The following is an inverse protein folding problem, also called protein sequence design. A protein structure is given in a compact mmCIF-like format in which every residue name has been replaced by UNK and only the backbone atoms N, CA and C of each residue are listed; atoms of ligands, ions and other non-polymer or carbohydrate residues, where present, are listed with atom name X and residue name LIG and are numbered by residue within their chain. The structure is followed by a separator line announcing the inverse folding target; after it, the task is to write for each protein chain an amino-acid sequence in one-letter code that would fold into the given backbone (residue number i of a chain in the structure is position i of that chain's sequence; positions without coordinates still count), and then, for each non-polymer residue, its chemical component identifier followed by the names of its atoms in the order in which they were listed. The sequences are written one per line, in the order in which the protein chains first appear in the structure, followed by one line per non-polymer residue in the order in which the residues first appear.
data_IF_728888931369
#
_entry.id   IF_728888931369
#
_cell.length_a   1.000
_cell.length_b   1.000
_cell.length_c   1.000
_cell.angle_alpha   90.00
_cell.angle_beta   90.00
_cell.angle_gamma   90.00
#
_symmetry.space_group_name_H-M   'P 1'
#
loop_
_entity.id
_entity.type
_entity.pdbx_description
1 polymer ?
#
# COMPACT_ATOMS: atom_id res chain seq x y z
N UNK A 1 -8.98 69.30 14.48
CA UNK A 1 -10.46 69.66 13.50
C UNK A 1 -10.05 69.09 11.97
N UNK A 2 -11.52 68.49 11.83
CA UNK A 2 -12.06 67.86 10.57
C UNK A 2 -11.21 67.20 9.69
N UNK A 3 -11.93 66.03 9.31
CA UNK A 3 -13.39 65.89 8.81
C UNK A 3 -13.01 64.17 8.28
N UNK A 4 -14.50 63.92 9.15
CA UNK A 4 -14.67 62.62 8.29
C UNK A 4 -15.41 62.13 6.73
N UNK A 5 -15.67 61.38 6.04
CA UNK A 5 -16.06 61.08 4.94
C UNK A 5 -16.40 60.33 4.98
N UNK A 6 -18.05 59.64 4.90
CA UNK A 6 -18.44 58.25 4.68
C UNK A 6 -18.70 58.51 3.12
N UNK A 7 -19.07 57.37 2.52
CA UNK A 7 -19.72 56.61 0.92
C UNK A 7 -19.66 55.06 1.30
N UNK A 8 -20.56 54.95 1.57
CA UNK A 8 -21.76 54.50 0.99
C UNK A 8 -21.94 53.16 0.42
N UNK A 9 -23.03 52.24 0.80
CA UNK A 9 -23.13 51.05 0.06
C UNK A 9 -23.34 50.74 -1.39
N UNK A 10 -23.03 49.49 -2.09
CA UNK A 10 -23.92 48.69 -2.98
C UNK A 10 -24.13 47.63 -2.73
N UNK A 11 -25.37 47.43 -2.67
CA UNK A 11 -25.85 46.01 -2.94
C UNK A 11 -25.89 45.61 -4.49
N UNK A 12 -25.54 44.33 -4.35
CA UNK A 12 -25.85 43.69 -5.81
C UNK A 12 -26.24 42.25 -5.49
N UNK A 13 -27.48 42.23 -5.58
CA UNK A 13 -28.07 40.96 -5.18
C UNK A 13 -27.85 40.12 -6.54
N UNK A 14 -27.39 39.06 -6.40
CA UNK A 14 -26.95 37.82 -7.53
C UNK A 14 -27.99 36.54 -7.23
N UNK A 15 -29.20 36.08 -8.34
CA UNK A 15 -29.95 35.46 -8.14
C UNK A 15 -29.46 34.05 -8.32
N UNK A 16 -30.38 33.25 -7.29
CA UNK A 16 -29.78 31.47 -6.85
C UNK A 16 -30.60 31.14 -8.36
N UNK A 17 -29.85 30.55 -9.00
CA UNK A 17 -30.12 29.59 -9.94
C UNK A 17 -29.77 28.04 -9.23
N UNK A 18 -30.95 27.11 -8.72
CA UNK A 18 -30.88 26.06 -8.73
C UNK A 18 -31.34 24.97 -9.93
N UNK A 19 -30.37 24.21 -9.62
CA UNK A 19 -30.61 22.75 -10.52
C UNK A 19 -30.80 21.37 -9.82
N UNK A 20 -31.06 20.61 -9.90
CA UNK A 20 -31.56 19.71 -9.27
C UNK A 20 -31.26 18.40 -9.72
N UNK A 21 -29.68 18.20 -9.37
CA UNK A 21 -29.22 16.88 -9.92
C UNK A 21 -30.20 15.32 -8.83
N UNK A 22 -30.63 15.18 -9.77
CA UNK A 22 -31.25 13.76 -9.57
C UNK A 22 -30.57 12.72 -8.98
N UNK A 23 -30.35 12.18 -7.98
CA UNK A 23 -29.39 10.95 -7.24
C UNK A 23 -30.64 9.57 -7.80
N UNK A 24 -29.78 8.51 -8.19
CA UNK A 24 -29.89 7.59 -8.57
C UNK A 24 -29.50 6.35 -7.14
N UNK A 25 -30.55 6.30 -5.93
CA UNK A 25 -30.09 5.50 -5.30
C UNK A 25 -30.20 4.19 -5.75
N UNK A 26 -30.14 3.18 -6.04
CA UNK A 26 -30.16 1.47 -5.75
C UNK A 26 -30.28 0.84 -4.60
N UNK A 27 -31.25 0.87 -4.00
CA UNK A 27 -31.91 0.07 -2.71
C UNK A 27 -31.95 -1.31 -3.51
N UNK A 28 -30.79 -2.25 -2.49
CA UNK A 28 -30.88 -3.72 -2.59
C UNK A 28 -31.74 -4.38 -1.60
N UNK A 29 -32.68 -4.53 -1.67
CA UNK A 29 -33.70 -4.97 -0.60
C UNK A 29 -33.41 -6.50 -0.23
N UNK A 30 -32.51 -6.85 0.55
CA UNK A 30 -32.45 -8.54 1.23
C UNK A 30 -34.20 -8.58 1.59
N UNK A 31 -34.38 -10.25 1.25
CA UNK A 31 -35.61 -10.79 2.25
C UNK A 31 -34.75 -11.79 2.89
N UNK A 32 -35.20 -11.52 4.03
CA UNK A 32 -34.76 -12.67 5.45
C UNK A 32 -36.56 -13.75 4.78
N UNK A 33 -35.84 -15.39 4.59
CA UNK A 33 -36.67 -16.21 5.54
C UNK A 33 -35.83 -17.24 6.28
N UNK A 34 -36.76 -16.66 7.38
CA UNK A 34 -37.19 -17.69 8.44
C UNK A 34 -37.31 -18.84 8.24
N UNK A 35 -36.32 -19.86 9.17
CA UNK A 35 -37.10 -20.83 9.28
C UNK A 35 -36.48 -21.79 10.16
N UNK A 36 -37.18 -21.99 11.69
CA UNK A 36 -36.59 -22.32 12.81
C UNK A 36 -36.38 -24.04 13.09
N UNK A 37 -36.05 -24.49 13.87
CA UNK A 37 -35.35 -25.65 14.73
C UNK A 37 -34.43 -26.49 14.37
N UNK A 38 -34.10 -27.42 15.39
CA UNK A 38 -34.03 -28.00 16.78
C UNK A 38 -32.64 -28.39 17.24
N UNK A 39 -32.73 -28.42 18.36
CA UNK A 39 -31.66 -28.47 19.51
C UNK A 39 -31.30 -29.98 19.39
N UNK A 40 -29.45 -29.91 19.74
CA UNK A 40 -28.73 -31.22 19.72
C UNK A 40 -27.32 -30.57 20.55
N UNK A 41 -26.95 -30.89 21.76
CA UNK A 41 -26.23 -30.69 22.37
C UNK A 41 -25.08 -31.78 22.11
N UNK A 42 -23.84 -31.54 22.06
CA UNK A 42 -22.60 -32.05 22.55
C UNK A 42 -21.54 -31.86 22.37
N UNK A 43 -20.95 -30.94 23.44
CA UNK A 43 -18.76 -31.04 23.37
C UNK A 43 -18.40 -32.46 23.76
N UNK A 44 -17.54 -32.88 23.83
CA UNK A 44 -16.04 -32.68 22.66
C UNK A 44 -15.22 -33.43 22.16
N UNK A 45 -13.92 -33.73 21.77
CA UNK A 45 -12.90 -34.73 21.72
C UNK A 45 -11.66 -33.73 20.86
N UNK A 46 -10.83 -33.10 20.83
CA UNK A 46 -9.42 -33.75 21.59
C UNK A 46 -8.84 -34.26 20.47
N UNK A 47 -7.69 -34.14 19.70
CA UNK A 47 -6.66 -35.18 19.91
C UNK A 47 -6.46 -35.32 18.31
N UNK A 48 -5.52 -34.55 17.24
CA UNK A 48 -4.30 -35.32 16.90
C UNK A 48 -3.99 -36.43 16.29
N UNK A 49 -3.83 -35.61 15.07
CA UNK A 49 -2.65 -36.64 14.15
C UNK A 49 -1.21 -35.74 13.25
N UNK A 50 -0.70 -35.43 14.27
CA UNK A 50 0.60 -35.25 13.62
C UNK A 50 1.08 -36.71 12.10
N UNK A 51 1.36 -36.04 11.04
CA UNK A 51 1.90 -36.81 10.09
C UNK A 51 3.30 -36.13 9.91
N UNK A 52 4.30 -36.81 10.16
CA UNK A 52 5.61 -36.78 9.84
C UNK A 52 5.43 -37.26 8.47
N UNK A 53 5.96 -36.23 7.33
CA UNK A 53 6.82 -36.24 5.85
C UNK A 53 8.13 -36.20 6.04
N UNK A 54 8.73 -37.66 6.11
CA UNK A 54 10.13 -37.57 6.09
C UNK A 54 10.78 -36.99 4.72
N UNK A 55 11.92 -36.25 5.29
CA UNK A 55 13.04 -35.63 4.18
C UNK A 55 12.73 -36.54 2.49
N UNK A 56 12.65 -35.89 1.46
CA UNK A 56 13.23 -35.61 0.55
C UNK A 56 14.46 -34.98 0.01
N UNK A 57 15.52 -35.33 0.50
CA UNK A 57 16.65 -34.08 -0.20
C UNK A 57 16.21 -34.02 -2.12
N UNK A 58 15.80 -33.17 -2.59
CA UNK A 58 15.91 -33.25 -3.96
C UNK A 58 16.77 -31.61 -4.34
N UNK A 59 17.66 -32.04 -5.21
CA UNK A 59 18.66 -31.05 -5.86
C UNK A 59 17.77 -29.84 -6.12
N UNK A 60 18.88 -28.86 -6.08
CA UNK A 60 18.44 -27.15 -6.55
C UNK A 60 18.40 -27.77 -7.70
N UNK A 61 17.33 -27.53 -8.49
CA UNK A 61 17.18 -27.11 -9.75
C UNK A 61 16.82 -25.65 -9.83
N UNK A 62 17.74 -24.56 -10.37
CA UNK A 62 17.02 -23.62 -10.63
C UNK A 62 16.07 -23.73 -11.48
N UNK A 63 14.68 -23.18 -10.95
CA UNK A 63 14.15 -23.19 -11.82
C UNK A 63 13.85 -21.76 -12.92
N UNK A 64 14.88 -21.84 -14.33
CA UNK A 64 14.31 -20.51 -14.69
C UNK A 64 12.93 -20.96 -14.66
N UNK A 65 12.27 -19.53 -15.23
CA UNK A 65 10.89 -18.96 -15.01
C UNK A 65 10.51 -18.56 -16.50
N UNK A 66 10.11 -19.66 -17.64
CA UNK A 66 9.84 -19.84 -18.73
C UNK A 66 9.20 -18.56 -18.68
N UNK A 67 9.77 -17.49 -19.73
CA UNK A 67 9.43 -16.33 -20.07
C UNK A 67 7.97 -16.59 -20.90
N UNK A 68 7.87 -17.66 -21.42
CA UNK A 68 6.13 -17.63 -22.14
C UNK A 68 5.71 -17.70 -20.84
N UNK A 69 5.49 -18.00 -19.85
CA UNK A 69 4.33 -18.39 -18.77
C UNK A 69 4.26 -16.63 -18.47
N UNK A 70 5.19 -16.09 -18.22
CA UNK A 70 4.87 -14.23 -17.59
C UNK A 70 4.11 -13.76 -18.58
N UNK A 71 4.15 -14.04 -19.84
CA UNK A 71 3.49 -13.07 -20.88
C UNK A 71 2.24 -13.11 -20.50
N UNK A 72 1.08 -14.39 -19.81
CA UNK A 72 0.22 -14.81 -19.88
C UNK A 72 -0.30 -13.70 -18.41
N UNK A 73 -1.93 -13.32 -18.60
CA UNK A 73 -1.87 -12.90 -17.15
C UNK A 73 -2.46 -13.73 -15.96
N UNK A 74 -1.68 -13.30 -14.83
CA UNK A 74 -2.50 -14.50 -13.61
C UNK A 74 -3.75 -14.54 -13.45
N UNK A 75 -4.11 -15.34 -13.71
CA UNK A 75 -5.98 -15.87 -12.90
C UNK A 75 -6.06 -15.35 -11.78
N UNK A 76 -5.15 -15.20 -10.59
CA UNK A 76 -5.33 -14.71 -9.19
C UNK A 76 -5.49 -13.30 -9.41
N UNK A 77 -6.02 -12.69 -7.96
CA UNK A 77 -5.98 -10.82 -8.10
C UNK A 77 -4.50 -10.38 -7.80
N UNK A 78 -3.94 -11.22 -7.17
CA UNK A 78 -2.67 -10.55 -7.07
C UNK A 78 -1.56 -11.07 -7.91
N UNK A 79 -0.35 -10.96 -8.27
CA UNK A 79 0.76 -11.69 -8.59
C UNK A 79 1.19 -13.00 -8.69
N UNK A 80 1.42 -13.83 -9.42
CA UNK A 80 1.56 -15.48 -9.17
C UNK A 80 3.27 -15.43 -8.29
N UNK A 81 3.40 -16.29 -7.69
CA UNK A 81 4.95 -16.35 -7.01
C UNK A 81 6.48 -16.19 -8.08
N UNK A 82 6.01 -17.04 -9.46
CA UNK A 82 6.95 -16.27 -10.56
C UNK A 82 7.20 -15.50 -11.00
N UNK A 83 5.85 -14.58 -10.97
CA UNK A 83 6.17 -13.05 -11.66
C UNK A 83 6.70 -12.03 -10.49
N UNK A 84 6.47 -12.15 -9.57
CA UNK A 84 6.87 -12.00 -7.80
C UNK A 84 8.44 -11.63 -7.59
N UNK A 85 9.14 -13.48 -7.87
CA UNK A 85 10.35 -14.28 -7.93
C UNK A 85 11.04 -13.40 -9.09
N UNK A 86 10.54 -12.99 -10.30
CA UNK A 86 10.84 -12.43 -11.57
C UNK A 86 11.26 -10.94 -10.73
N UNK A 87 10.55 -10.18 -10.12
CA UNK A 87 10.62 -9.04 -10.19
C UNK A 87 11.74 -8.72 -9.13
N UNK A 88 11.51 -9.48 -8.13
CA UNK A 88 12.78 -9.64 -6.82
C UNK A 88 13.71 -10.21 -7.57
N UNK A 89 13.97 -11.11 -7.99
CA UNK A 89 15.42 -11.90 -8.48
C UNK A 89 16.63 -10.92 -8.22
N UNK A 90 16.73 -9.75 -8.95
CA UNK A 90 18.29 -8.70 -8.72
C UNK A 90 18.51 -8.37 -7.16
N UNK A 91 17.54 -8.83 -6.32
CA UNK A 91 17.57 -8.31 -4.81
C UNK A 91 17.60 -9.35 -3.75
N UNK A 92 16.86 -10.44 -4.22
CA UNK A 92 16.81 -11.47 -3.08
C UNK A 92 17.84 -11.83 -2.11
N UNK A 93 19.42 -11.63 -2.46
CA UNK A 93 20.61 -11.75 -1.93
C UNK A 93 20.22 -10.73 -0.86
N UNK A 94 19.85 -9.98 -1.04
CA UNK A 94 19.66 -8.66 0.40
C UNK A 94 18.81 -9.31 1.37
N UNK A 95 17.97 -10.00 1.41
CA UNK A 95 17.56 -10.68 2.36
C UNK A 95 18.16 -11.94 2.82
N UNK A 96 18.05 -12.37 4.10
CA UNK A 96 18.56 -13.80 4.72
C UNK A 96 17.22 -14.53 4.69
N UNK A 97 15.72 -14.21 4.63
CA UNK A 97 15.32 -14.87 4.56
C UNK A 97 13.58 -14.61 3.88
N UNK A 98 13.33 -14.72 2.55
CA UNK A 98 12.31 -14.68 2.28
C UNK A 98 11.27 -15.34 1.90
N UNK A 99 9.78 -15.44 2.19
CA UNK A 99 9.18 -16.65 2.53
C UNK A 99 7.43 -16.07 1.71
N UNK A 100 7.13 -16.42 0.68
CA UNK A 100 5.80 -15.73 -0.54
C UNK A 100 4.78 -16.54 0.63
N UNK A 101 3.93 -14.95 0.56
CA UNK A 101 2.72 -15.55 2.14
C UNK A 101 1.70 -16.10 0.90
N UNK A 102 1.73 -16.22 -0.28
CA UNK A 102 0.14 -17.08 -0.70
C UNK A 102 -0.29 -15.86 -1.15
N UNK A 103 -0.31 -14.77 -1.19
CA UNK A 103 -1.10 -13.53 -1.21
C UNK A 103 -0.56 -12.53 -2.25
N UNK A 104 0.72 -11.96 -2.62
CA UNK A 104 1.62 -11.59 -3.77
C UNK A 104 2.97 -10.44 -3.27
N UNK A 105 2.55 -10.64 -1.49
CA UNK A 105 3.98 -10.54 -1.00
C UNK A 105 4.64 -11.54 -0.48
N UNK A 106 6.02 -10.75 0.04
CA UNK A 106 6.81 -12.01 1.21
C UNK A 106 6.95 -11.71 2.73
N UNK A 107 7.07 -12.36 3.10
CA UNK A 107 7.55 -12.23 4.44
C UNK A 107 9.17 -12.42 4.77
N UNK A 108 9.50 -11.47 4.86
CA UNK A 108 11.08 -11.29 5.57
C UNK A 108 11.55 -11.32 7.26
N UNK A 109 12.54 -12.34 7.31
CA UNK A 109 12.88 -11.96 8.14
C UNK A 109 11.59 -12.63 9.88
N UNK A 110 11.30 -13.94 8.92
CA UNK A 110 10.10 -14.65 9.88
C UNK A 110 9.27 -13.59 10.72
N UNK A 111 8.65 -13.16 9.51
CA UNK A 111 7.74 -11.33 10.14
C UNK A 111 7.84 -10.65 11.06
N UNK A 112 9.45 -10.45 11.70
CA UNK A 112 9.47 -9.83 12.81
C UNK A 112 10.11 -8.27 12.52
N UNK A 113 9.79 -7.45 12.26
CA UNK A 113 10.50 -6.42 12.68
C UNK A 113 11.71 -5.58 12.94
N UNK A 114 12.73 -4.92 12.56
CA UNK A 114 14.33 -5.04 12.90
C UNK A 114 13.92 -3.79 13.77
N UNK A 115 12.70 -2.69 13.62
CA UNK A 115 13.09 -1.35 14.28
C UNK A 115 13.30 -1.34 15.58
N UNK A 116 14.17 -0.83 16.43
CA UNK A 116 14.24 -0.58 17.86
C UNK A 116 12.98 -0.79 18.24
N UNK A 117 13.03 -0.53 19.72
CA UNK A 117 11.76 -0.54 20.77
C UNK A 117 11.07 0.09 20.71
N UNK A 118 10.33 0.39 20.88
CA UNK A 118 8.68 1.44 20.76
C UNK A 118 8.61 2.20 22.14
N UNK A 119 8.86 3.31 22.45
CA UNK A 119 8.33 3.85 23.62
C UNK A 119 6.80 3.98 23.49
N UNK A 120 6.41 4.17 24.51
CA UNK A 120 4.54 4.16 24.32
C UNK A 120 4.27 5.46 24.49
N UNK A 121 5.30 6.70 24.54
CA UNK A 121 5.00 7.85 24.81
C UNK A 121 5.93 8.83 23.42
N UNK A 122 5.48 9.96 23.05
CA UNK A 122 5.96 11.18 22.34
C UNK A 122 5.33 11.36 21.48
N UNK A 123 6.24 12.45 20.78
CA UNK A 123 5.03 13.19 19.69
C UNK A 123 5.08 12.25 18.09
N UNK A 124 4.39 12.54 17.51
CA UNK A 124 4.70 11.81 16.10
C UNK A 124 5.76 12.27 15.39
N UNK A 125 6.13 11.51 14.16
CA UNK A 125 7.56 12.46 13.02
C UNK A 125 7.28 11.49 12.42
N UNK A 126 7.71 12.27 11.55
CA UNK A 126 7.66 11.29 10.28
C UNK A 126 9.41 12.42 9.11
N UNK A 127 10.00 11.22 8.36
CA UNK A 127 11.02 11.76 7.33
C UNK A 127 11.00 10.90 6.59
N UNK A 128 11.46 11.71 5.48
CA UNK A 128 11.91 10.70 4.01
C UNK A 128 13.03 11.30 3.79
N UNK A 129 13.79 9.67 3.09
CA UNK A 129 15.17 10.23 2.20
C UNK A 129 15.18 10.09 0.96
N UNK A 130 15.78 10.68 -0.47
CA UNK A 130 16.41 10.27 -1.75
C UNK A 130 18.05 9.85 -1.95
N UNK A 131 17.75 9.26 -2.91
CA UNK A 131 19.32 8.80 -3.19
C UNK A 131 19.75 10.17 -4.15
N UNK A 132 21.21 10.06 -4.59
CA UNK A 132 21.58 10.89 -5.27
C UNK A 132 21.10 11.21 -6.86
N UNK A 133 20.22 10.03 -6.80
CA UNK A 133 19.07 10.22 -8.76
C UNK A 133 18.16 10.96 -8.04
N UNK A 134 17.52 11.35 -6.92
CA UNK A 134 16.52 12.14 -6.89
C UNK A 134 15.09 11.19 -6.34
N UNK A 135 15.33 9.73 -6.27
CA UNK A 135 14.31 8.63 -6.63
C UNK A 135 13.91 8.84 -4.98
N UNK A 136 12.90 8.45 -4.44
CA UNK A 136 12.68 8.39 -3.68
C UNK A 136 13.00 6.73 -2.79
N UNK A 137 13.66 7.17 -1.46
CA UNK A 137 13.91 5.44 -1.00
C UNK A 137 13.60 5.22 0.23
N UNK A 138 13.67 5.38 1.42
CA UNK A 138 12.77 5.43 2.53
C UNK A 138 11.56 6.55 3.38
N UNK A 139 11.10 5.79 3.96
CA UNK A 139 10.31 6.61 4.62
C UNK A 139 10.61 6.14 6.39
N UNK A 140 10.90 6.83 7.18
CA UNK A 140 10.58 6.62 8.62
C UNK A 140 9.41 7.16 9.15
N UNK A 141 8.99 6.65 10.28
CA UNK A 141 7.77 7.38 11.42
C UNK A 141 7.66 6.60 12.31
N UNK A 142 7.98 7.41 13.27
CA UNK A 142 6.70 7.13 15.15
C UNK A 142 5.59 7.93 14.82
N UNK A 143 4.43 6.53 14.89
CA UNK A 143 3.42 7.34 14.63
C UNK A 143 2.18 6.74 15.96
N UNK A 144 1.16 8.13 15.95
CA UNK A 144 0.03 7.82 17.13
C UNK A 144 -1.06 8.27 16.59
N UNK A 145 -2.02 8.23 16.72
CA UNK A 145 -3.02 9.01 16.72
C UNK A 145 -3.25 9.86 16.13
N UNK A 146 -2.45 10.87 16.64
CA UNK A 146 -2.63 12.31 15.92
C UNK A 146 -2.04 12.45 15.00
N UNK A 147 -1.08 11.84 14.54
CA UNK A 147 -0.38 11.87 12.95
C UNK A 147 -1.19 11.19 11.66
N UNK A 148 -2.53 10.51 12.46
CA UNK A 148 -3.89 10.25 11.28
C UNK A 148 -4.55 11.44 10.47
N UNK A 149 -4.64 11.28 9.88
CA UNK A 149 -5.49 12.22 8.53
C UNK A 149 -6.98 11.54 8.07
N UNK A 150 -7.81 11.80 8.53
CA UNK A 150 -8.90 11.23 8.35
C UNK A 150 -9.80 12.16 6.90
N UNK A 151 -9.55 13.42 6.37
CA UNK A 151 -9.78 14.59 5.54
C UNK A 151 -9.38 14.11 4.07
N UNK A 152 -10.21 14.17 3.22
CA UNK A 152 -10.20 13.73 1.87
C UNK A 152 -8.28 14.68 1.45
N UNK A 153 -7.88 14.05 0.63
CA UNK A 153 -6.49 14.96 0.16
C UNK A 153 -7.03 16.58 -0.36
N UNK A 154 -8.35 16.59 -1.21
CA UNK A 154 -8.47 18.07 -1.84
C UNK A 154 -9.17 18.87 -0.49
N UNK A 155 -9.48 18.44 0.32
CA UNK A 155 -9.56 19.25 1.61
C UNK A 155 -8.29 20.11 2.27
N UNK A 156 -7.92 19.01 2.33
CA UNK A 156 -5.85 19.95 3.47
C UNK A 156 -5.57 20.08 2.34
N UNK A 157 -5.44 20.52 0.79
CA UNK A 157 -4.11 20.93 -0.20
C UNK A 157 -3.16 19.70 -0.63
N UNK A 158 -3.37 18.25 -0.27
CA UNK A 158 -2.86 17.29 -0.72
C UNK A 158 -2.88 16.75 -1.93
N UNK A 159 -3.80 17.26 -2.75
CA UNK A 159 -4.60 16.75 -4.06
C UNK A 159 -4.04 16.17 -5.13
N UNK A 160 -4.50 15.99 -6.16
CA UNK A 160 -4.34 15.73 -7.67
C UNK A 160 -2.98 16.87 -8.02
N UNK A 161 -2.09 16.13 -8.28
CA UNK A 161 -0.44 16.67 -9.29
C UNK A 161 -0.30 16.26 -10.27
N UNK A 162 0.33 16.87 -11.05
CA UNK A 162 1.07 16.63 -12.51
C UNK A 162 2.13 16.19 -12.33
N UNK A 163 2.85 16.26 -11.36
CA UNK A 163 3.81 15.94 -11.29
C UNK A 163 4.18 14.72 -11.30
N UNK A 164 5.14 13.22 -11.81
CA UNK A 164 5.83 12.25 -11.79
C UNK A 164 6.89 11.75 -11.23
N UNK A 165 6.83 10.65 -10.37
CA UNK A 165 8.01 10.22 -10.26
C UNK A 165 8.85 9.13 -11.68
N UNK A 166 9.80 9.14 -11.18
CA UNK A 166 11.02 8.87 -12.02
C UNK A 166 9.97 7.04 -12.76
N UNK A 167 10.17 7.19 -14.08
CA UNK A 167 9.69 5.80 -14.42
C UNK A 167 8.26 6.01 -14.37
N UNK A 168 7.45 7.07 -14.70
CA UNK A 168 6.07 7.12 -14.59
C UNK A 168 5.55 6.91 -15.81
N UNK A 169 5.38 6.00 -16.31
CA UNK A 169 4.63 5.73 -17.89
C UNK A 169 3.64 4.97 -17.94
N UNK A 170 2.35 5.47 -17.65
CA UNK A 170 1.10 4.86 -17.52
C UNK A 170 0.40 4.72 -18.75
N UNK A 171 -0.31 3.64 -18.44
CA UNK A 171 -0.67 2.35 -19.23
C UNK A 171 -2.51 2.86 -18.85
N UNK A 172 -3.12 2.63 -19.31
CA UNK A 172 -4.69 2.59 -18.96
C UNK A 172 -5.26 1.42 -19.80
N UNK A 173 -7.04 1.09 -19.32
CA UNK A 173 -7.36 0.05 -19.94
C UNK A 173 -7.29 -1.72 -20.01
N UNK A 174 -6.56 -1.39 -18.99
CA UNK A 174 -5.64 -3.26 -19.04
C UNK A 174 -6.77 -3.74 -18.30
N UNK A 175 -6.99 -5.26 -18.42
CA UNK A 175 -8.18 -6.60 -18.37
C UNK A 175 -7.90 -6.43 -16.64
N UNK A 176 -9.05 -6.91 -15.92
CA UNK A 176 -8.82 -7.24 -14.97
C UNK A 176 -9.06 -6.12 -13.71
N UNK A 177 -9.14 -6.53 -12.46
CA UNK A 177 -9.43 -5.21 -11.55
C UNK A 177 -8.64 -3.80 -11.35
N UNK A 178 -7.01 -4.66 -11.84
CA UNK A 178 -6.01 -3.19 -11.78
C UNK A 178 -6.16 -2.68 -13.15
N UNK A 179 -6.18 -1.93 -13.69
CA UNK A 179 -7.29 -0.93 -14.90
C UNK A 179 -5.82 -0.10 -15.65
N UNK A 180 -4.88 0.08 -14.55
CA UNK A 180 -3.99 0.91 -15.08
C UNK A 180 -2.61 0.48 -14.43
N UNK A 181 -1.69 0.66 -15.17
CA UNK A 181 -0.39 0.28 -14.46
C UNK A 181 0.79 0.75 -13.36
N UNK A 182 0.05 2.53 -13.24
CA UNK A 182 0.91 2.90 -11.93
C UNK A 182 0.20 4.08 -11.35
N UNK A 183 0.29 4.12 -9.50
CA UNK A 183 -0.01 4.93 -9.19
C UNK A 183 1.16 5.75 -9.10
N UNK A 184 0.73 7.05 -8.42
CA UNK A 184 2.29 7.68 -6.84
C UNK A 184 2.32 7.05 -5.90
N UNK A 185 3.15 5.90 -5.92
CA UNK A 185 3.09 5.49 -4.55
C UNK A 185 3.79 6.14 -3.51
N UNK A 186 3.10 6.43 -2.00
CA UNK A 186 3.45 7.06 -1.38
C UNK A 186 4.82 5.76 -0.18
N UNK A 187 5.43 6.17 -0.18
CA UNK A 187 6.27 5.57 1.05
C UNK A 187 5.88 5.75 2.18
N UNK A 188 5.49 6.74 3.16
CA UNK A 188 4.30 6.85 4.04
C UNK A 188 3.26 7.77 3.21
N UNK A 189 2.14 6.75 3.88
CA UNK A 189 0.97 6.99 3.32
C UNK A 189 0.12 8.26 3.74
N UNK A 190 -0.24 9.15 2.95
CA UNK A 190 -1.08 10.61 3.56
C UNK A 190 -2.32 9.88 5.06
N UNK A 191 -2.77 8.49 4.87
CA UNK A 191 -3.93 8.61 5.65
C UNK A 191 -2.88 8.39 7.40
N UNK A 192 -1.78 7.99 7.36
CA UNK A 192 -1.04 7.70 8.45
C UNK A 192 0.11 8.76 8.70
N UNK A 193 0.02 9.85 8.47
CA UNK A 193 1.38 10.78 8.32
C UNK A 193 0.57 12.18 7.99
N UNK A 194 -0.31 12.21 7.47
CA UNK A 194 -0.77 14.12 6.45
C UNK A 194 -1.31 14.86 7.68
N UNK A 195 -1.07 14.76 9.03
CA UNK A 195 -1.89 15.25 10.44
C UNK A 195 -0.25 15.53 11.38
N UNK A 196 0.98 14.80 10.77
CA UNK A 196 2.12 15.76 11.16
C UNK A 196 2.18 16.93 10.55
N UNK A 197 2.57 17.90 11.98
CA UNK A 197 2.87 19.22 11.30
C UNK A 197 4.19 19.07 10.86
N UNK A 198 5.03 19.81 9.52
CA UNK A 198 5.95 19.83 8.66
C UNK A 198 5.96 19.13 7.55
N UNK A 199 5.50 17.84 7.54
CA UNK A 199 5.35 16.76 6.99
C UNK A 199 4.89 16.80 5.50
N UNK A 200 5.53 16.75 4.53
CA UNK A 200 4.60 16.95 3.33
C UNK A 200 4.39 16.22 2.73
N UNK A 201 3.03 15.79 2.74
CA UNK A 201 2.29 14.45 2.41
C UNK A 201 1.72 14.34 1.48
N UNK A 202 2.20 15.36 0.22
CA UNK A 202 1.42 15.63 -1.07
C UNK A 202 1.90 14.35 -2.02
N UNK A 203 0.88 14.72 -3.22
CA UNK A 203 1.40 13.86 -4.15
C UNK A 203 2.26 14.05 -4.92
N UNK A 204 3.23 15.25 -4.60
CA UNK A 204 3.77 16.01 -5.61
C UNK A 204 5.27 15.94 -4.78
N UNK A 205 5.42 15.21 -3.43
CA UNK A 205 6.17 15.14 -2.94
C UNK A 205 7.16 14.32 -3.26
N UNK A 206 8.70 14.44 -3.49
CA UNK A 206 9.45 13.79 -4.64
C UNK A 206 10.43 12.99 -3.25
N UNK A 207 10.71 12.76 -2.47
CA UNK A 207 11.11 12.15 -1.18
C UNK A 207 9.91 11.23 -0.76
N UNK A 208 8.62 11.43 -1.11
CA UNK A 208 7.89 10.33 -0.38
C UNK A 208 6.89 10.02 -1.53
N UNK A 209 7.26 9.93 -3.03
CA UNK A 209 6.76 8.98 -4.62
C UNK A 209 7.49 8.37 -4.88
N UNK A 210 7.14 7.34 -5.14
CA UNK A 210 7.61 6.87 -6.31
C UNK A 210 6.64 6.09 -7.41
N UNK A 211 7.38 5.55 -8.35
CA UNK A 211 6.22 4.72 -9.34
C UNK A 211 6.22 3.27 -9.12
N UNK A 212 4.91 3.17 -8.50
CA UNK A 212 4.89 1.74 -8.14
C UNK A 212 3.23 1.39 -8.83
N UNK A 213 3.36 0.00 -8.94
CA UNK A 213 2.13 -0.34 -9.78
C UNK A 213 0.53 -0.25 -8.78
N UNK A 214 -0.55 -0.58 -9.70
CA UNK A 214 -1.96 -0.26 -8.86
C UNK A 214 -1.94 -1.71 -8.12
N UNK A 215 -1.43 -2.37 -8.59
CA UNK A 215 -1.69 -3.51 -7.30
C UNK A 215 -0.99 -3.36 -6.26
N UNK A 216 0.57 -2.94 -6.29
CA UNK A 216 1.82 -3.41 -4.99
C UNK A 216 1.04 -2.18 -4.51
N UNK A 217 0.49 -0.64 -4.72
CA UNK A 217 -0.31 0.35 -3.67
C UNK A 217 -1.72 -0.04 -3.14
N UNK A 218 -2.26 -0.50 -3.69
CA UNK A 218 -4.05 -0.69 -3.61
C UNK A 218 -4.45 -1.93 -3.25
N UNK A 219 -3.70 -3.16 -3.68
CA UNK A 219 -4.24 -3.96 -3.07
C UNK A 219 -4.30 -4.44 -1.23
N UNK A 220 -5.55 -4.68 -0.66
CA UNK A 220 -6.02 -4.54 0.69
C UNK A 220 -6.77 -5.40 1.60
N UNK A 221 -6.46 -6.66 1.01
CA UNK A 221 -7.48 -7.78 1.32
C UNK A 221 -6.37 -8.32 1.75
N UNK A 222 -6.69 -9.08 3.04
CA UNK A 222 -6.08 -11.04 3.70
C UNK A 222 -5.58 -11.65 2.58
N UNK A 223 -6.19 -12.17 1.33
CA UNK A 223 -5.68 -12.66 0.44
C UNK A 223 -5.61 -11.74 -0.81
N UNK A 224 -4.86 -10.79 -0.59
CA UNK A 224 -4.70 -9.69 -1.48
C UNK A 224 -3.70 -8.56 -1.18
N UNK A 225 -2.41 -9.02 -1.13
CA UNK A 225 -1.65 -8.13 0.47
C UNK A 225 -1.45 -7.55 -0.56
N UNK A 226 -1.27 -6.31 -1.21
CA UNK A 226 -0.10 -4.99 -1.35
C UNK A 226 0.31 -4.35 -0.16
N UNK A 227 0.43 -2.82 -0.57
CA UNK A 227 1.05 -1.95 0.49
C UNK A 227 -0.06 -1.54 1.72
N UNK A 228 -1.42 -0.98 0.50
CA UNK A 228 -2.43 -0.38 1.63
C UNK A 228 -2.76 -1.62 2.87
N UNK A 229 -2.72 -2.77 2.56
CA UNK A 229 -3.06 -4.10 3.50
C UNK A 229 -2.41 -3.55 4.78
N UNK A 230 -0.95 -3.41 5.01
CA UNK A 230 -0.22 -3.35 5.63
C UNK A 230 -0.66 -2.55 6.33
N UNK A 231 -0.77 -0.91 6.04
CA UNK A 231 -0.84 -0.01 6.15
C UNK A 231 -2.46 0.44 6.75
N UNK A 232 -3.40 -0.61 6.29
CA UNK A 232 -4.18 -1.02 7.57
C UNK A 232 -4.04 -1.32 8.40
N UNK A 233 -3.28 -1.93 8.92
CA UNK A 233 -3.08 -2.78 10.24
C UNK A 233 -2.61 -2.00 11.32
N UNK A 234 -1.68 -0.86 10.45
CA UNK A 234 -1.22 0.05 11.05
C UNK A 234 -2.17 1.31 11.75
N UNK A 235 -3.24 1.59 10.30
CA UNK A 235 -4.16 2.66 10.77
C UNK A 235 -4.84 1.96 12.01
N UNK A 236 -5.35 0.67 11.68
CA UNK A 236 -6.05 0.06 13.11
C UNK A 236 -5.64 0.68 14.27
N UNK A 237 -3.95 0.18 14.60
CA UNK A 237 -3.24 0.09 15.62
C UNK A 237 -3.79 1.16 16.97
N UNK A 238 -3.22 2.72 15.20
CA UNK A 238 -3.26 3.89 15.33
C UNK A 238 -4.26 4.49 16.25
N UNK A 239 -5.69 4.31 15.64
CA UNK A 239 -7.37 4.06 15.94
C UNK A 239 -6.99 3.76 16.95
N UNK A 240 -6.55 2.42 18.07
CA UNK A 240 -6.34 2.11 19.15
C UNK A 240 -5.82 2.43 20.33
N UNK A 241 -5.08 3.64 19.75
CA UNK A 241 -4.13 4.84 20.25
C UNK A 241 -3.23 3.89 20.69
N UNK A 242 -2.77 3.11 19.64
CA UNK A 242 -1.28 2.48 19.97
C UNK A 242 -0.32 3.43 19.57
N UNK A 243 0.96 3.17 19.71
CA UNK A 243 2.33 3.70 19.38
C UNK A 243 3.38 3.12 18.31
N UNK A 244 3.61 3.36 17.06
CA UNK A 244 3.97 2.51 16.22
C UNK A 244 4.93 3.18 15.62
N UNK A 245 6.31 2.40 15.47
CA UNK A 245 7.30 2.46 14.54
C UNK A 245 7.06 1.71 12.91
N UNK A 246 6.98 2.72 12.08
CA UNK A 246 6.62 2.51 10.73
C UNK A 246 7.80 3.04 9.89
N UNK A 247 8.47 1.70 8.72
CA UNK A 247 9.51 1.96 8.26
C UNK A 247 9.20 1.24 6.93
N UNK A 248 9.67 1.89 5.33
CA UNK A 248 8.76 2.19 4.61
C UNK A 248 10.53 2.31 3.43
N UNK A 249 10.68 1.19 2.71
CA UNK A 249 12.32 1.24 1.71
C UNK A 249 11.30 0.74 0.75
N UNK A 250 11.77 1.58 -0.64
CA UNK A 250 11.91 1.62 -2.21
C UNK A 250 13.03 0.77 -2.55
N UNK A 251 13.36 -0.54 -2.88
CA UNK A 251 14.72 -1.30 -3.31
C UNK A 251 14.82 -1.17 -4.99
N UNK A 252 15.78 -0.44 -5.53
CA UNK A 252 16.27 -0.16 -6.40
C UNK A 252 17.30 -1.03 -6.95
N UNK A 253 17.68 -1.22 -8.31
CA UNK A 253 18.89 -1.85 -8.89
C UNK A 253 19.44 -1.05 -9.64
N UNK A 254 20.71 -0.45 -9.39
CA UNK A 254 21.50 0.62 -10.08
C UNK A 254 20.56 1.72 -10.42
N UNK A 255 20.70 2.22 -11.75
CA UNK A 255 20.36 3.07 -12.02
C UNK A 255 18.53 3.10 -12.43
N UNK A 256 18.03 1.77 -12.04
CA UNK A 256 16.37 1.94 -12.52
C UNK A 256 15.84 2.94 -12.03
N UNK A 257 14.59 3.33 -13.27
CA UNK A 257 13.87 4.19 -12.54
C UNK A 257 12.61 4.18 -11.74
N UNK A 258 12.04 2.39 -11.77
CA UNK A 258 11.25 1.90 -10.94
C UNK A 258 11.85 1.23 -10.15
N UNK A 259 11.80 1.00 -8.54
CA UNK A 259 11.91 0.28 -7.66
C UNK A 259 11.08 -1.38 -8.06
N UNK A 260 12.06 -2.11 -7.62
CA UNK A 260 11.47 -3.57 -7.89
C UNK A 260 10.44 -4.33 -6.55
N UNK A 261 10.92 -4.15 -5.33
CA UNK A 261 10.16 -3.84 -4.32
C UNK A 261 9.79 -2.79 -3.26
N UNK A 262 8.84 -2.86 -2.52
CA UNK A 262 8.71 -1.66 -1.44
C UNK A 262 8.88 -2.77 -0.18
N UNK A 263 9.79 -3.19 0.52
CA UNK A 263 9.94 -3.68 1.94
C UNK A 263 9.12 -2.36 3.30
N UNK A 264 8.37 -3.26 3.82
CA UNK A 264 7.44 -2.38 5.11
C UNK A 264 8.02 -2.91 6.04
N UNK A 265 8.17 -2.42 7.37
CA UNK A 265 8.15 -2.67 8.40
C UNK A 265 7.02 -1.95 9.65
N UNK A 266 6.73 -2.57 10.72
CA UNK A 266 6.13 -1.97 11.58
C UNK A 266 6.43 -2.61 12.76
N UNK A 267 6.22 -1.98 14.11
CA UNK A 267 6.56 -2.22 15.57
C UNK A 267 5.86 -1.50 16.51
N UNK A 268 4.63 -2.32 17.02
CA UNK A 268 3.72 -1.35 18.01
C UNK A 268 4.74 -1.08 19.52
N UNK A 269 4.41 -0.39 20.67
CA UNK A 269 5.20 -0.27 21.67
C UNK A 269 4.43 -1.49 22.57
N UNK A 270 3.33 -1.83 22.08
CA UNK A 270 2.53 -3.31 23.22
C UNK A 270 2.86 -4.60 22.23
N UNK A 271 3.81 -4.63 21.60
CA UNK A 271 3.91 -6.00 20.57
C UNK A 271 3.15 -6.41 19.71
N UNK A 272 1.81 -6.23 19.78
CA UNK A 272 0.71 -6.67 18.68
C UNK A 272 0.99 -6.20 17.39
N UNK A 273 1.27 -5.51 17.30
CA UNK A 273 1.75 -5.22 15.62
C UNK A 273 3.40 -5.47 15.37
N UNK A 274 3.35 -6.31 15.09
CA UNK A 274 5.08 -6.30 14.24
C UNK A 274 5.11 -7.41 13.19
N UNK A 275 5.35 -6.51 11.93
CA UNK A 275 5.30 -7.07 10.73
C UNK A 275 6.88 -6.58 10.08
N UNK A 276 7.72 -7.63 9.44
CA UNK A 276 8.22 -7.31 8.18
C UNK A 276 8.27 -7.98 6.65
N UNK A 277 7.64 -7.25 5.74
CA UNK A 277 7.28 -7.88 4.41
C UNK A 277 8.02 -7.16 3.07
N UNK A 278 7.62 -7.48 2.33
CA UNK A 278 8.50 -7.11 1.03
C UNK A 278 7.14 -7.64 0.21
N UNK A 279 7.00 -6.06 -0.73
CA UNK A 279 5.69 -6.34 -1.56
C UNK A 279 6.24 -5.99 -3.30
N UNK A 280 6.58 -6.82 -3.88
CA UNK A 280 7.01 -7.04 -5.25
C UNK A 280 5.96 -5.94 -5.74
N UNK A 281 6.58 -4.68 -6.81
CA UNK A 281 6.36 -3.71 -7.22
C UNK A 281 5.97 -4.47 -8.87
N UNK A 282 4.96 -5.10 -9.06
CA UNK A 282 4.74 -6.28 -10.09
C UNK A 282 3.11 -6.07 -10.53
N UNK A 283 2.25 -6.50 -10.86
CA UNK A 283 1.43 -6.63 -11.56
C UNK A 283 0.91 -7.81 -12.16
N UNK A 284 -0.65 -8.37 -11.90
CA UNK A 284 -0.59 -9.54 -12.28
C UNK A 284 -1.11 -9.42 -14.37
N UNK A 285 -0.77 -8.53 -15.07
CA UNK A 285 -1.45 -8.17 -16.03
C UNK A 285 -0.17 -7.68 -16.69
N UNK A 286 0.81 -6.84 -16.49
CA UNK A 286 1.52 -6.16 -17.05
C UNK A 286 3.13 -6.88 -16.78
N UNK A 287 3.90 -6.69 -17.92
CA UNK A 287 5.54 -7.18 -17.57
C UNK A 287 6.16 -5.44 -17.47
N UNK A 288 7.03 -5.52 -16.64
CA UNK A 288 7.59 -3.69 -16.44
C UNK A 288 9.28 -4.01 -16.66
N UNK A 289 9.67 -2.85 -17.67
CA UNK A 289 11.01 -2.89 -17.82
C UNK A 289 11.06 -1.69 -16.63
N UNK A 290 12.23 -2.10 -15.74
CA UNK A 290 11.92 -1.47 -14.87
C UNK A 290 12.93 -0.18 -14.80
N UNK A 291 14.28 -0.50 -15.07
CA UNK A 291 14.97 0.40 -15.92
C UNK A 291 14.32 2.14 -16.68
N UNK A 292 13.25 1.80 -17.36
CA UNK A 292 12.72 2.91 -17.70
C UNK A 292 11.32 3.17 -17.05
N UNK A 293 10.66 2.19 -17.04
CA UNK A 293 8.99 1.99 -16.71
C UNK A 293 8.14 1.63 -17.49
N UNK A 294 8.71 0.76 -19.04
CA UNK A 294 7.89 0.72 -19.70
C UNK A 294 7.11 -0.47 -19.26
N UNK A 295 6.11 -0.47 -19.89
CA UNK A 295 5.36 -1.92 -19.51
C UNK A 295 4.84 -2.56 -20.49
N UNK A 296 4.71 -4.13 -20.47
CA UNK A 296 3.98 -4.70 -22.01
C UNK A 296 2.63 -5.33 -21.17
N UNK A 297 1.47 -4.96 -21.67
CA UNK A 297 0.37 -5.86 -21.31
C UNK A 297 0.69 -7.50 -21.59
N UNK A 298 0.48 -8.24 -20.56
CA UNK A 298 0.10 -9.84 -20.33
C UNK A 298 -1.34 -10.01 -21.36
N UNK A 299 -1.28 -11.39 -21.95
CA UNK A 299 -2.49 -11.37 -22.84
C UNK A 299 -3.40 -12.22 -21.49
#
# INVERSE_FOLDING_TARGET
MKKLKRSLSLLAALLLLAVPLAGCSTESTSQSNNSQSTNGSSKPALFSKAQSFANKHDNSTSSQVNNDQLKQADITPYPSQARSDQAIEPIKGQFNSLQFNGSGAYIVNNNQSTLGDVKPYGRPWAQNHQDSQGRATSGDAYLTKQARQYRNRSQTGNGASSWKPAGYQQVFNLPGQYRFAYNRGHLLGYALVGNINGFNASESNPQNIATQTMWANQAQKPNNTGQNYYEGIVRKALDQNKFVRYQVKDIYVGNEQVPRATQIQAKSSDGTVNFNVLVPNTQNNILINYANGQVTQCQ
#
